data_IF_708938113800
#
_entry.id   IF_708938113800
#
_cell.length_a   1.000
_cell.length_b   1.000
_cell.length_c   1.000
_cell.angle_alpha   90.00
_cell.angle_beta   90.00
_cell.angle_gamma   90.00
#
_symmetry.space_group_name_H-M   'P 1'
#
loop_
_entity.id
_entity.type
_entity.pdbx_description
1 polymer ?
#
# COMPACT_ATOMS: atom_id res chain seq x y z
N UNK A 1 36.03 -28.61 24.28
CA UNK A 1 34.50 -28.37 24.29
C UNK A 1 33.82 -27.15 23.17
N UNK A 2 33.84 -27.44 22.16
CA UNK A 2 32.93 -26.43 21.45
C UNK A 2 32.14 -26.27 20.89
N UNK A 3 31.42 -25.24 21.44
CA UNK A 3 29.91 -25.27 20.76
C UNK A 3 29.69 -24.51 19.74
N UNK A 4 28.87 -24.80 18.14
CA UNK A 4 28.45 -24.51 17.11
C UNK A 4 27.18 -24.01 17.18
N UNK A 5 26.58 -23.11 17.32
CA UNK A 5 25.39 -22.42 17.15
C UNK A 5 24.90 -22.81 15.66
N UNK A 6 24.44 -23.64 15.09
CA UNK A 6 23.92 -23.78 13.89
C UNK A 6 22.36 -23.11 13.80
N UNK A 7 22.13 -21.74 13.49
CA UNK A 7 20.87 -21.23 13.18
C UNK A 7 19.93 -21.84 11.93
N UNK A 8 19.03 -23.04 12.23
CA UNK A 8 18.32 -22.94 11.32
C UNK A 8 17.29 -21.83 10.75
N UNK A 9 16.92 -21.29 9.19
CA UNK A 9 16.10 -20.12 9.50
C UNK A 9 15.31 -21.02 8.26
N UNK A 10 14.20 -22.05 8.34
CA UNK A 10 12.81 -22.63 8.32
C UNK A 10 12.41 -21.04 6.77
N UNK A 11 12.50 -21.81 5.50
CA UNK A 11 11.95 -21.22 4.36
C UNK A 11 10.71 -21.69 4.16
N UNK A 12 9.28 -20.80 4.85
CA UNK A 12 8.21 -21.13 4.25
C UNK A 12 7.65 -20.07 2.78
N UNK A 13 8.00 -21.05 1.74
CA UNK A 13 7.11 -20.28 0.72
C UNK A 13 5.65 -20.13 0.47
N UNK A 14 5.19 -18.83 0.68
CA UNK A 14 3.60 -18.88 -0.11
C UNK A 14 3.88 -18.40 -1.23
N UNK A 15 3.62 -19.35 -2.61
CA UNK A 15 3.18 -18.51 -3.61
C UNK A 15 2.00 -17.99 -3.96
N UNK A 16 1.51 -16.75 -4.34
CA UNK A 16 1.04 -15.68 -5.09
C UNK A 16 0.58 -16.00 -6.22
N UNK A 17 -0.54 -16.71 -6.89
CA UNK A 17 -1.08 -16.30 -8.24
C UNK A 17 -1.60 -15.01 -8.15
N UNK A 18 -0.93 -14.24 -9.12
CA UNK A 18 -2.19 -12.85 -9.27
C UNK A 18 -3.00 -12.70 -9.93
N UNK A 19 -4.22 -12.36 -9.72
CA UNK A 19 -5.07 -11.71 -10.58
C UNK A 19 -5.74 -10.62 -9.71
N UNK A 20 -5.80 -9.08 -9.94
CA UNK A 20 -6.35 -8.08 -9.86
C UNK A 20 -6.28 -7.42 -8.98
N UNK A 21 -5.79 -6.63 -8.46
CA UNK A 21 -5.83 -5.47 -7.60
C UNK A 21 -5.08 -5.28 -6.22
N UNK A 22 -3.49 -4.91 -6.00
CA UNK A 22 -2.82 -4.34 -4.88
C UNK A 22 -2.32 -3.06 -5.20
N UNK A 23 -2.89 -2.51 -3.98
CA UNK A 23 -1.59 -1.65 -3.41
C UNK A 23 -1.35 -2.35 -2.61
N UNK A 24 0.31 -2.22 -3.08
CA UNK A 24 1.43 -2.85 -2.54
C UNK A 24 1.38 -2.45 -1.11
N UNK A 25 1.72 -2.78 0.25
CA UNK A 25 2.08 -2.30 1.28
C UNK A 25 3.66 -2.37 1.37
N UNK A 26 4.59 -1.77 1.28
CA UNK A 26 5.85 -1.35 1.27
C UNK A 26 6.31 -1.83 2.53
N UNK A 27 5.69 -2.28 3.61
CA UNK A 27 6.32 -2.75 4.72
C UNK A 27 6.47 -4.10 4.95
N UNK A 28 7.78 -4.52 4.73
CA UNK A 28 8.50 -5.42 5.61
C UNK A 28 8.72 -6.87 4.03
N UNK A 29 9.27 -6.41 2.81
CA UNK A 29 9.57 -7.27 1.72
C UNK A 29 11.01 -7.27 2.18
N UNK A 30 11.40 -8.43 2.55
CA UNK A 30 13.38 -8.77 2.34
C UNK A 30 13.61 -8.26 1.33
N UNK A 31 14.34 -7.08 0.71
CA UNK A 31 14.91 -6.55 -0.63
C UNK A 31 15.75 -7.70 -1.25
N UNK A 32 15.49 -8.21 -2.29
CA UNK A 32 16.74 -9.19 -3.23
C UNK A 32 17.82 -8.41 -3.38
N UNK A 33 19.13 -8.73 -2.74
CA UNK A 33 20.11 -7.54 -3.18
C UNK A 33 20.80 -8.42 -4.30
N UNK A 34 21.25 -7.62 -5.54
CA UNK A 34 21.93 -7.76 -6.86
C UNK A 34 22.93 -7.40 -6.83
N UNK A 35 23.97 -7.73 -7.35
CA UNK A 35 24.92 -7.04 -7.96
C UNK A 35 24.87 -5.69 -9.64
N UNK A 36 23.49 -6.60 -9.96
CA UNK A 36 23.23 -5.67 -10.61
C UNK A 36 21.79 -5.12 -10.81
N UNK A 37 21.44 -3.57 -10.94
CA UNK A 37 20.28 -3.14 -11.09
C UNK A 37 18.98 -3.76 -12.37
N UNK A 38 18.18 -3.97 -12.18
CA UNK A 38 17.58 -4.62 -12.99
C UNK A 38 16.92 -3.65 -14.29
N UNK A 39 16.55 -3.47 -15.37
CA UNK A 39 15.32 -2.79 -16.20
C UNK A 39 14.29 -2.12 -15.33
N UNK A 40 13.97 -2.71 -14.82
CA UNK A 40 12.60 -2.66 -14.31
C UNK A 40 12.32 -3.04 -13.26
N UNK A 41 13.09 -2.44 -12.17
CA UNK A 41 12.80 -2.68 -10.37
C UNK A 41 11.86 -2.65 -9.64
N UNK A 42 11.47 -3.17 -8.67
CA UNK A 42 9.69 -2.89 -7.62
C UNK A 42 10.84 -1.29 -6.77
N UNK A 43 9.61 -0.96 -6.83
CA UNK A 43 9.70 0.42 -5.45
C UNK A 43 10.62 -0.60 -4.30
N UNK A 44 11.67 0.48 -3.53
CA UNK A 44 12.59 -0.61 -2.46
C UNK A 44 13.28 -1.14 -2.83
N UNK A 45 13.84 -1.92 -3.99
CA UNK A 45 14.40 -2.44 -4.69
C UNK A 45 16.22 -2.04 -4.65
N UNK A 46 16.90 -3.18 -4.14
CA UNK A 46 18.55 -2.29 -3.67
C UNK A 46 19.73 -2.91 -4.54
N UNK A 47 19.97 -2.59 -5.11
CA UNK A 47 21.16 -2.96 -5.89
C UNK A 47 22.65 -2.45 -5.90
N UNK A 48 23.50 -2.37 -6.25
CA UNK A 48 24.86 -1.98 -6.54
C UNK A 48 25.21 -1.97 -7.93
N UNK A 49 25.76 -0.92 -7.91
CA UNK A 49 26.97 -0.46 -9.58
C UNK A 49 28.24 -0.31 -9.47
N UNK A 50 29.32 -0.56 -9.73
CA UNK A 50 30.53 -0.73 -9.49
C UNK A 50 30.95 0.30 -10.46
N UNK A 51 31.65 1.59 -10.03
CA UNK A 51 32.17 2.64 -11.09
C UNK A 51 33.98 2.42 -10.48
N UNK A 52 34.50 1.56 -12.13
CA UNK A 52 36.19 2.05 -12.09
C UNK A 52 36.92 2.96 -12.32
N UNK A 53 37.89 3.26 -12.04
CA UNK A 53 38.80 4.33 -12.02
C UNK A 53 40.48 3.74 -12.14
N UNK A 54 40.78 4.30 -12.87
CA UNK A 54 42.46 3.82 -13.20
C UNK A 54 42.53 5.14 -13.39
N UNK A 55 44.13 5.39 -12.67
CA UNK A 55 44.92 6.55 -13.00
C UNK A 55 46.71 6.07 -13.10
N UNK A 56 46.75 6.83 -13.68
CA UNK A 56 48.77 6.28 -13.84
C UNK A 56 49.29 7.96 -14.35
N UNK A 57 50.89 8.32 -13.76
CA UNK A 57 51.36 9.72 -13.66
C UNK A 57 52.55 8.74 -14.70
N UNK A 58 52.91 9.98 -15.29
CA UNK A 58 54.14 9.64 -16.47
C UNK A 58 54.70 10.90 -16.28
N UNK A 59 56.48 10.94 -17.06
CA UNK A 59 57.22 12.20 -16.77
C UNK A 59 56.43 13.16 -17.82
N UNK A 60 56.44 14.54 -16.96
CA UNK A 60 56.17 15.40 -18.53
C UNK A 60 54.26 15.66 -18.53
N UNK A 61 53.62 14.27 -18.04
CA UNK A 61 52.11 14.38 -18.05
C UNK A 61 51.29 15.91 -16.90
N UNK A 62 50.71 16.24 -17.42
CA UNK A 62 50.18 16.79 -15.97
C UNK A 62 49.47 15.89 -15.19
N UNK A 63 48.93 15.87 -13.87
CA UNK A 63 48.54 14.95 -13.29
C UNK A 63 47.33 14.32 -14.08
N UNK A 64 47.05 12.67 -14.57
CA UNK A 64 45.78 12.41 -15.54
C UNK A 64 44.96 11.99 -14.13
N UNK A 65 44.23 13.55 -14.01
CA UNK A 65 42.92 13.60 -13.51
C UNK A 65 41.60 12.85 -14.21
N UNK A 66 41.33 11.65 -14.27
CA UNK A 66 40.88 10.89 -15.02
C UNK A 66 39.03 10.96 -14.36
N UNK A 67 38.72 12.27 -14.40
CA UNK A 67 37.44 12.54 -13.68
C UNK A 67 36.47 11.71 -14.37
N UNK A 68 35.79 10.84 -13.34
CA UNK A 68 34.32 10.54 -14.30
C UNK A 68 33.51 10.94 -13.48
N UNK A 69 32.35 11.05 -14.03
CA UNK A 69 30.65 11.67 -13.36
C UNK A 69 29.66 10.31 -13.79
N UNK A 70 29.49 10.19 -12.61
CA UNK A 70 28.10 9.18 -12.25
C UNK A 70 26.87 9.83 -11.65
N UNK A 71 25.87 9.34 -12.82
CA UNK A 71 24.47 9.93 -12.49
C UNK A 71 23.88 8.31 -12.24
N UNK A 72 22.85 8.31 -10.84
CA UNK A 72 21.82 7.62 -10.76
C UNK A 72 21.13 7.14 -11.71
N UNK A 73 20.60 6.19 -12.48
CA UNK A 73 19.67 5.85 -13.80
C UNK A 73 18.29 6.72 -12.91
N UNK A 74 17.33 6.86 -13.48
CA UNK A 74 15.81 7.67 -13.16
C UNK A 74 15.36 6.98 -12.11
N UNK A 75 14.67 6.96 -11.18
CA UNK A 75 13.94 6.63 -9.97
C UNK A 75 15.11 5.80 -9.32
N UNK A 76 16.50 6.04 -9.39
CA UNK A 76 17.04 5.67 -8.52
C UNK A 76 17.37 6.76 -7.50
N UNK A 77 17.83 6.21 -6.31
CA UNK A 77 18.64 7.43 -5.47
C UNK A 77 20.30 6.70 -5.14
N UNK A 78 20.74 7.37 -4.13
CA UNK A 78 21.91 7.21 -4.14
C UNK A 78 21.74 7.10 -2.25
N UNK A 79 22.01 5.63 -1.65
CA UNK A 79 22.27 5.23 -0.54
C UNK A 79 23.50 5.48 0.56
N UNK A 80 24.48 4.75 -0.20
CA UNK A 80 25.84 5.01 0.84
C UNK A 80 26.81 4.66 -0.76
N UNK A 81 28.09 4.98 -0.89
CA UNK A 81 29.26 4.38 -1.66
C UNK A 81 30.49 4.15 -0.66
N UNK A 82 31.14 2.69 -1.02
CA UNK A 82 32.17 3.00 -0.16
C UNK A 82 33.39 2.82 -1.45
N UNK A 83 34.63 3.34 -1.23
CA UNK A 83 35.42 3.48 -1.70
C UNK A 83 36.96 1.95 -1.62
N UNK A 84 37.29 1.52 -2.73
CA UNK A 84 38.01 0.31 -2.42
C UNK A 84 39.29 0.96 -3.13
N UNK A 85 40.32 0.63 -2.90
CA UNK A 85 41.71 1.57 -3.37
C UNK A 85 42.59 0.48 -3.79
N UNK A 86 42.90 -0.17 -5.36
CA UNK A 86 43.63 -0.50 -5.29
C UNK A 86 45.81 0.05 -5.79
N UNK A 87 45.90 -0.16 -4.76
CA UNK A 87 47.68 0.79 -5.51
C UNK A 87 48.76 -0.09 -5.47
N UNK A 88 49.26 0.05 -6.60
CA UNK A 88 50.23 -1.79 -6.80
C UNK A 88 51.82 -1.16 -6.85
N UNK A 89 51.99 0.67 -6.69
CA UNK A 89 52.72 0.87 -6.72
C UNK A 89 53.32 3.01 -5.91
N UNK A 90 53.69 2.46 -5.16
CA UNK A 90 53.74 4.27 -4.44
C UNK A 90 52.54 4.32 -3.50
N UNK A 91 53.09 5.33 -2.47
CA UNK A 91 51.97 5.40 -1.39
C UNK A 91 51.71 7.76 -1.89
N UNK A 92 50.50 7.66 -1.47
CA UNK A 92 49.73 9.33 -1.44
C UNK A 92 48.59 9.37 -2.74
N UNK A 93 48.57 8.51 -3.38
CA UNK A 93 47.45 8.24 -4.09
C UNK A 93 45.83 8.42 -3.47
N UNK A 94 44.84 8.93 -3.77
CA UNK A 94 43.15 8.83 -3.42
C UNK A 94 42.27 9.57 -4.31
N UNK A 95 41.79 8.70 -3.56
CA UNK A 95 39.94 9.17 -4.62
C UNK A 95 38.91 10.29 -3.82
N UNK A 96 38.79 11.57 -4.79
CA UNK A 96 38.24 12.30 -4.21
C UNK A 96 37.34 12.24 -4.70
N UNK A 97 35.96 12.56 -3.92
CA UNK A 97 34.19 12.33 -3.80
C UNK A 97 33.73 13.68 -3.58
N UNK A 98 33.23 14.17 -5.43
CA UNK A 98 32.36 14.88 -4.75
C UNK A 98 30.82 14.68 -5.21
N UNK A 99 29.92 14.97 -4.09
CA UNK A 99 28.53 14.53 -3.78
C UNK A 99 28.15 15.92 -4.62
N UNK A 100 26.96 15.73 -5.96
CA UNK A 100 26.92 16.71 -6.16
C UNK A 100 24.89 16.66 -6.02
N UNK A 101 24.63 17.77 -5.47
CA UNK A 101 23.01 17.51 -5.04
C UNK A 101 22.21 18.04 -6.69
N UNK A 102 20.88 17.16 -6.73
CA UNK A 102 20.40 17.57 -7.97
C UNK A 102 18.97 17.94 -7.38
N UNK A 103 17.90 18.21 -8.98
CA UNK A 103 16.44 18.17 -8.75
C UNK A 103 15.90 17.09 -8.95
N UNK A 104 15.96 15.94 -9.16
CA UNK A 104 15.28 14.72 -9.70
C UNK A 104 14.39 14.25 -8.64
N UNK A 105 14.93 14.68 -7.63
CA UNK A 105 14.19 14.51 -6.39
C UNK A 105 13.16 15.18 -6.18
N UNK A 106 13.36 16.58 -6.43
CA UNK A 106 12.54 17.68 -6.47
C UNK A 106 11.46 17.77 -7.08
N UNK A 107 11.91 17.02 -8.49
CA UNK A 107 10.97 16.33 -9.32
C UNK A 107 9.93 15.37 -8.49
N UNK A 108 10.18 14.28 -8.51
CA UNK A 108 9.66 13.04 -7.58
C UNK A 108 9.20 13.63 -6.41
N UNK A 109 9.34 14.62 -6.01
CA UNK A 109 8.29 15.22 -4.19
C UNK A 109 7.58 15.99 -4.60
N UNK A 110 7.59 17.12 -5.87
CA UNK A 110 6.43 17.73 -6.76
C UNK A 110 5.35 16.85 -6.96
N UNK A 111 5.74 15.85 -7.46
CA UNK A 111 4.64 15.09 -8.36
C UNK A 111 3.99 13.91 -7.26
N UNK A 112 4.55 13.65 -6.32
CA UNK A 112 3.78 12.97 -4.95
C UNK A 112 3.01 14.18 -3.92
N UNK A 113 3.45 15.48 -4.10
CA UNK A 113 2.84 16.69 -3.06
C UNK A 113 1.82 16.47 -4.13
N UNK A 114 1.36 17.08 -5.37
CA UNK A 114 0.81 16.84 -6.40
C UNK A 114 -0.30 16.29 -6.04
N UNK A 115 0.11 15.20 -6.31
CA UNK A 115 -0.82 13.54 -5.98
C UNK A 115 -1.68 13.94 -5.17
N UNK A 116 -0.68 14.36 -4.27
CA UNK A 116 -1.42 14.19 -2.62
C UNK A 116 -2.49 15.32 -2.42
N UNK A 117 -2.25 16.08 -2.87
CA UNK A 117 -3.65 17.48 -3.11
C UNK A 117 -4.90 16.70 -3.85
N UNK A 118 -4.25 16.37 -4.92
CA UNK A 118 -5.62 15.74 -5.48
C UNK A 118 -6.48 14.56 -4.57
N UNK A 119 -5.68 13.69 -4.20
CA UNK A 119 -6.48 12.96 -3.23
C UNK A 119 -7.38 13.43 -2.25
N UNK A 120 -6.64 14.40 -1.32
CA UNK A 120 -6.94 15.25 -0.56
C UNK A 120 -8.50 15.76 -0.80
N UNK A 121 -8.14 16.39 -2.14
CA UNK A 121 -9.61 16.91 -2.34
C UNK A 121 -10.35 15.93 -2.77
N UNK A 122 -10.27 14.52 -3.20
CA UNK A 122 -11.32 13.75 -3.51
C UNK A 122 -11.97 13.09 -2.19
N UNK A 123 -11.00 13.22 -1.04
CA UNK A 123 -11.53 12.60 -0.06
C UNK A 123 -12.71 13.32 0.52
N UNK A 124 -12.50 14.82 0.33
CA UNK A 124 -13.38 16.18 1.25
C UNK A 124 -15.04 15.58 0.28
N UNK A 125 -14.95 15.68 -0.99
CA UNK A 125 -15.85 15.43 -2.22
C UNK A 125 -16.19 14.01 -1.07
N UNK A 126 -15.71 12.59 -1.16
CA UNK A 126 -16.49 11.49 -0.94
C UNK A 126 -17.06 11.83 1.06
N UNK A 127 -16.33 12.51 1.73
CA UNK A 127 -17.16 12.81 3.14
C UNK A 127 -18.50 13.47 2.85
N UNK A 128 -18.38 14.77 1.89
CA UNK A 128 -19.62 15.42 1.83
C UNK A 128 -20.70 14.44 1.71
N UNK A 129 -20.39 13.18 0.82
CA UNK A 129 -21.78 12.60 0.65
C UNK A 129 -21.83 11.39 1.74
N UNK A 130 -20.78 11.20 2.80
CA UNK A 130 -21.44 10.63 3.93
C UNK A 130 -22.36 10.53 4.23
N UNK A 131 -23.03 12.03 4.72
CA UNK A 131 -24.52 12.07 5.02
C UNK A 131 -25.73 11.31 4.25
N UNK A 132 -25.23 11.20 3.01
CA UNK A 132 -26.10 10.50 2.11
C UNK A 132 -25.96 9.06 1.41
N UNK A 133 -24.99 8.60 1.85
CA UNK A 133 -24.59 6.57 1.90
C UNK A 133 -23.79 6.54 2.59
N UNK A 134 -23.59 5.35 3.58
CA UNK A 134 -23.05 4.83 4.25
C UNK A 134 -21.79 4.05 3.58
N UNK A 135 -21.76 3.94 2.59
CA UNK A 135 -20.65 3.34 1.42
C UNK A 135 -19.44 3.76 1.65
N UNK A 136 -19.67 5.66 1.97
CA UNK A 136 -18.13 6.32 2.25
C UNK A 136 -17.24 6.11 2.59
N UNK A 137 -17.52 5.30 3.51
CA UNK A 137 -16.82 4.86 4.64
C UNK A 137 -15.12 4.03 3.88
N UNK A 138 -15.80 3.12 3.48
CA UNK A 138 -14.78 2.28 2.72
C UNK A 138 -13.62 2.94 1.32
N UNK A 139 -14.31 3.77 0.79
CA UNK A 139 -13.43 4.66 -0.35
C UNK A 139 -12.67 5.77 0.39
N UNK A 140 -13.18 6.17 1.53
CA UNK A 140 -12.42 7.19 2.02
C UNK A 140 -11.14 6.47 2.74
N UNK A 141 -11.46 5.13 3.38
CA UNK A 141 -10.25 4.40 3.61
C UNK A 141 -9.06 4.25 2.66
N UNK A 142 -9.56 3.50 1.69
CA UNK A 142 -8.59 3.90 0.57
C UNK A 142 -7.47 5.02 0.14
N UNK A 143 -8.75 6.14 0.22
CA UNK A 143 -7.87 7.32 -0.25
C UNK A 143 -6.87 7.39 0.60
N UNK A 144 -6.99 7.39 2.23
CA UNK A 144 -6.33 7.62 3.32
C UNK A 144 -4.87 6.61 3.02
N UNK A 145 -4.74 5.45 2.92
CA UNK A 145 -3.86 4.70 2.57
C UNK A 145 -2.86 4.61 1.71
N UNK A 146 -3.80 5.17 0.65
CA UNK A 146 -2.94 5.82 -0.54
C UNK A 146 -2.28 7.27 -0.29
N UNK A 147 -2.86 8.05 0.16
CA UNK A 147 -1.89 9.54 1.16
C UNK A 147 -0.81 8.80 1.79
N UNK A 148 -1.44 7.46 3.12
CA UNK A 148 -0.03 7.26 4.00
C UNK A 148 1.08 6.92 3.16
N UNK A 149 0.77 5.80 2.21
CA UNK A 149 2.01 5.34 1.37
C UNK A 149 2.65 6.49 0.85
N UNK A 150 2.11 7.59 0.10
CA UNK A 150 2.87 8.32 -0.51
C UNK A 150 3.41 9.54 0.50
N UNK A 151 3.08 9.52 1.63
CA UNK A 151 3.65 10.55 2.49
C UNK A 151 5.04 9.27 3.22
N UNK A 152 4.83 8.33 3.29
CA UNK A 152 5.52 7.27 3.26
C UNK A 152 7.42 7.19 2.33
N UNK A 153 7.09 7.33 1.14
CA UNK A 153 7.47 8.22 0.18
C UNK A 153 8.30 9.43 0.53
N UNK A 154 7.38 9.91 0.34
CA UNK A 154 8.26 11.27 0.86
C UNK A 154 9.15 11.78 2.04
N UNK A 155 8.76 10.77 3.43
CA UNK A 155 9.95 10.72 4.39
C UNK A 155 11.21 10.09 3.71
N UNK A 156 10.71 9.15 2.92
CA UNK A 156 12.19 8.69 2.56
C UNK A 156 13.00 9.57 1.86
N UNK A 157 12.14 10.15 0.77
CA UNK A 157 13.32 11.21 0.27
C UNK A 157 13.38 12.43 0.85
N UNK A 158 13.27 12.66 1.98
CA UNK A 158 13.91 13.82 2.84
C UNK A 158 15.12 13.31 3.55
N UNK A 159 15.55 12.12 3.60
CA UNK A 159 16.65 11.71 4.42
C UNK A 159 18.10 12.43 3.22
N UNK A 160 18.70 13.12 3.53
CA UNK A 160 19.21 13.64 3.52
C UNK A 160 20.88 13.19 2.44
N UNK A 161 21.04 11.99 2.40
CA UNK A 161 21.65 11.30 1.15
C UNK A 161 21.05 10.58 -0.22
N UNK A 162 19.51 10.68 0.16
CA UNK A 162 18.72 10.51 -1.25
C UNK A 162 18.81 11.67 -2.05
N UNK A 163 19.05 12.94 -2.06
CA UNK A 163 19.17 14.25 -3.25
C UNK A 163 20.37 14.43 -3.40
N UNK A 164 21.22 13.32 -4.03
CA UNK A 164 22.39 13.10 -4.76
C UNK A 164 22.08 12.73 -6.23
N UNK A 165 22.03 13.87 -7.15
CA UNK A 165 21.75 13.27 -8.71
C UNK A 165 22.91 13.11 -9.37
N UNK A 166 24.34 13.59 -8.85
CA UNK A 166 25.04 13.25 -8.97
C UNK A 166 26.72 13.34 -8.42
N UNK A 167 27.33 12.01 -8.62
CA UNK A 167 28.60 12.03 -7.74
C UNK A 167 29.48 12.49 -9.45
N UNK A 168 30.68 13.16 -8.96
CA UNK A 168 31.59 13.34 -9.58
C UNK A 168 32.46 12.40 -8.81
N UNK A 169 33.86 11.78 -9.40
CA UNK A 169 34.83 11.14 -8.43
C UNK A 169 35.81 11.26 -9.82
N UNK A 170 37.12 11.77 -9.11
CA UNK A 170 37.74 11.76 -9.66
C UNK A 170 39.33 11.21 -8.88
N UNK A 171 40.84 10.60 -9.67
CA UNK A 171 41.62 10.10 -8.88
C UNK A 171 42.75 10.67 -9.20
N UNK A 172 43.45 11.26 -8.04
CA UNK A 172 44.74 12.11 -7.92
C UNK A 172 46.12 10.83 -7.66
N UNK A 173 46.82 10.86 -8.26
CA UNK A 173 47.54 10.39 -8.12
C UNK A 173 49.36 11.09 -8.14
N UNK A 174 50.08 10.89 -7.41
CA UNK A 174 51.30 11.98 -6.44
C UNK A 174 52.49 11.23 -7.21
N UNK A 175 52.99 11.52 -8.23
CA UNK A 175 54.32 10.49 -8.46
C UNK A 175 55.30 10.78 -7.29
N UNK A 176 55.91 9.54 -7.32
CA UNK A 176 57.03 9.80 -6.40
C UNK A 176 58.34 9.49 -6.86
N UNK A 177 59.36 10.02 -6.60
CA UNK A 177 60.56 10.52 -7.13
C UNK A 177 61.26 9.11 -6.23
N UNK A 178 61.91 8.39 -6.99
CA UNK A 178 62.55 7.00 -6.57
C UNK A 178 64.03 7.57 -6.13
N UNK A 179 64.52 8.23 -7.40
CA UNK A 179 65.92 9.21 -7.73
C UNK A 179 66.06 10.47 -7.31
N UNK A 180 66.78 11.30 -6.85
CA UNK A 180 67.03 12.59 -7.17
C UNK A 180 68.35 12.13 -7.31
N UNK A 181 69.18 13.30 -8.36
CA UNK A 181 70.17 13.68 -9.30
C UNK A 181 70.18 15.18 -9.35
N UNK A 182 71.15 15.70 -8.58
CA UNK A 182 71.54 17.32 -8.76
C UNK A 182 70.08 18.30 -8.81
N UNK A 183 69.53 17.82 -7.78
CA UNK A 183 68.52 18.87 -7.19
C UNK A 183 67.13 17.82 -7.79
N UNK A 184 67.13 17.39 -9.23
CA UNK A 184 65.97 17.04 -10.73
C UNK A 184 66.24 15.64 -10.12
N UNK A 185 64.59 15.28 -10.21
CA UNK A 185 64.13 13.78 -10.24
C UNK A 185 64.35 13.37 -11.27
N UNK A 186 65.02 11.87 -11.47
CA UNK A 186 66.11 11.20 -12.73
C UNK A 186 64.88 10.09 -12.68
N UNK A 187 64.04 9.38 -12.15
CA UNK A 187 63.16 8.22 -12.87
C UNK A 187 61.77 8.62 -11.57
N UNK A 188 60.86 9.22 -11.53
CA UNK A 188 59.78 8.91 -12.03
C UNK A 188 59.10 8.06 -12.01
N UNK A 189 58.93 6.99 -10.97
CA UNK A 189 58.10 5.24 -11.32
C UNK A 189 57.13 6.01 -11.24
N UNK A 190 56.36 5.55 -12.34
CA UNK A 190 54.61 6.26 -12.42
C UNK A 190 54.11 4.92 -11.20
N UNK A 191 53.44 5.54 -10.52
CA UNK A 191 52.51 4.48 -9.96
C UNK A 191 51.35 4.66 -10.35
N UNK A 192 50.95 3.20 -10.47
CA UNK A 192 49.90 2.63 -10.92
C UNK A 192 48.69 2.69 -9.62
N UNK A 193 47.80 3.39 -9.83
CA UNK A 193 46.59 3.57 -8.76
C UNK A 193 45.02 3.39 -9.71
N UNK A 194 44.94 2.36 -9.34
CA UNK A 194 43.18 1.93 -9.23
C UNK A 194 42.66 1.94 -8.18
N UNK A 195 41.19 2.01 -9.17
CA UNK A 195 40.50 2.58 -7.45
C UNK A 195 39.25 1.82 -7.83
N UNK A 196 38.39 0.95 -7.12
CA UNK A 196 36.55 0.94 -7.59
C UNK A 196 35.49 1.65 -6.66
N UNK A 197 34.78 2.46 -6.93
CA UNK A 197 33.62 3.12 -6.09
C UNK A 197 33.03 1.96 -6.44
N UNK A 198 31.77 1.32 -5.41
CA UNK A 198 30.93 0.84 -5.36
C UNK A 198 29.61 1.82 -4.88
N UNK A 199 28.55 1.78 -5.84
CA UNK A 199 27.21 2.15 -5.41
C UNK A 199 26.20 1.41 -4.89
N UNK A 200 25.59 2.17 -3.67
CA UNK A 200 24.57 1.47 -3.36
C UNK A 200 23.38 2.24 -3.70
N UNK A 201 22.61 1.59 -4.54
CA UNK A 201 21.47 2.28 -4.61
C UNK A 201 19.84 1.40 -4.28
N UNK A 202 18.94 2.32 -3.67
CA UNK A 202 17.48 2.17 -3.84
C UNK A 202 16.47 2.40 -4.98
N UNK A 203 15.76 1.63 -5.66
CA UNK A 203 14.88 2.21 -6.12
C UNK A 203 13.52 3.18 -5.77
N UNK A 204 13.24 4.37 -6.02
CA UNK A 204 12.58 5.17 -5.08
C UNK A 204 11.19 5.64 -6.56
N UNK A 205 10.92 4.96 -7.39
CA UNK A 205 9.98 5.27 -8.72
C UNK A 205 10.71 6.47 -9.63
N UNK A 206 10.26 6.58 -10.43
CA UNK A 206 10.40 7.61 -11.71
C UNK A 206 8.93 8.12 -11.56
N UNK A 207 8.89 9.40 -11.72
CA UNK A 207 7.44 9.72 -11.94
C UNK A 207 6.78 10.01 -12.39
N UNK A 208 6.81 8.94 -13.94
CA UNK A 208 5.65 8.18 -14.53
C UNK A 208 5.43 7.03 -13.85
N UNK A 209 5.81 6.00 -12.91
CA UNK A 209 5.71 5.27 -12.02
C UNK A 209 4.52 5.50 -11.16
N UNK A 210 5.19 6.94 -10.40
CA UNK A 210 4.37 7.00 -9.59
C UNK A 210 3.20 7.38 -9.86
N UNK A 211 2.81 8.47 -10.88
CA UNK A 211 2.12 8.80 -11.27
C UNK A 211 1.05 7.41 -12.23
N UNK A 212 1.58 6.67 -12.35
CA UNK A 212 0.90 5.36 -12.91
C UNK A 212 0.27 4.84 -11.82
N UNK A 213 0.76 4.70 -10.63
CA UNK A 213 0.15 4.31 -9.39
C UNK A 213 -1.10 4.46 -9.09
N UNK A 214 -0.92 5.93 -8.43
CA UNK A 214 -1.72 7.05 -8.63
C UNK A 214 -3.20 6.84 -9.60
N UNK A 215 -2.52 7.36 -10.88
CA UNK A 215 -3.91 7.52 -11.35
C UNK A 215 -4.71 5.94 -11.16
N UNK A 216 -4.27 4.90 -11.17
CA UNK A 216 -5.17 3.57 -10.56
C UNK A 216 -6.30 3.80 -9.87
N UNK A 217 -5.85 4.31 -8.66
CA UNK A 217 -6.32 4.53 -7.58
C UNK A 217 -7.24 6.02 -7.63
N UNK A 218 -7.13 7.03 -8.46
CA UNK A 218 -8.11 8.09 -8.94
C UNK A 218 -9.24 7.51 -9.94
N UNK A 219 -8.52 6.85 -10.41
CA UNK A 219 -9.96 5.98 -11.50
C UNK A 219 -10.90 5.40 -11.02
N UNK A 220 -10.39 4.71 -9.56
CA UNK A 220 -11.15 3.85 -8.92
C UNK A 220 -12.29 4.87 -8.24
N UNK A 221 -11.71 5.77 -7.36
CA UNK A 221 -12.43 6.85 -6.43
C UNK A 221 -13.49 7.49 -7.36
N UNK A 222 -13.08 8.31 -8.88
CA UNK A 222 -13.70 9.06 -9.66
C UNK A 222 -14.77 7.95 -9.96
N UNK A 223 -14.92 6.82 -10.32
CA UNK A 223 -15.95 6.41 -10.33
C UNK A 223 -16.83 5.73 -9.50
N UNK A 224 -16.22 5.56 -7.91
CA UNK A 224 -17.12 5.48 -6.67
C UNK A 224 -17.82 6.62 -6.49
N UNK A 225 -17.44 8.02 -6.88
CA UNK A 225 -17.54 9.56 -6.29
C UNK A 225 -18.94 9.70 -7.37
N UNK A 226 -18.76 9.23 -8.65
CA UNK A 226 -19.50 9.30 -9.53
C UNK A 226 -21.32 8.07 -9.26
N UNK A 227 -20.94 6.84 -8.93
CA UNK A 227 -21.79 6.01 -7.78
C UNK A 227 -22.48 7.45 -7.07
N UNK A 228 -21.82 7.74 -6.16
CA UNK A 228 -22.21 8.40 -4.89
C UNK A 228 -22.97 9.36 -5.30
N UNK A 229 -22.44 10.61 -6.14
CA UNK A 229 -23.13 11.79 -6.65
C UNK A 229 -24.82 10.87 -7.22
N UNK A 230 -25.26 9.86 -8.23
CA UNK A 230 -25.97 9.47 -8.63
C UNK A 230 -27.04 8.96 -8.04
N UNK A 231 -26.52 8.21 -6.33
CA UNK A 231 -27.00 7.46 -5.29
C UNK A 231 -28.18 9.16 -5.12
N UNK A 232 -27.19 10.10 -4.32
CA UNK A 232 -27.29 11.28 -3.79
C UNK A 232 -28.33 12.33 -4.69
N UNK A 233 -28.20 12.29 -5.62
CA UNK A 233 -29.66 12.45 -6.76
C UNK A 233 -30.68 11.95 -6.58
N UNK A 234 -31.08 10.47 -6.63
CA UNK A 234 -31.87 10.12 -6.59
C UNK A 234 -32.41 10.20 -5.23
N UNK A 235 -31.79 9.97 -4.53
CA UNK A 235 -32.64 10.72 -2.98
C UNK A 235 -33.08 11.90 -2.96
N UNK A 236 -32.74 12.79 -3.57
CA UNK A 236 -33.19 14.21 -3.25
C UNK A 236 -34.50 14.49 -4.44
N UNK A 237 -34.53 13.45 -5.49
CA UNK A 237 -36.11 13.31 -6.43
C UNK A 237 -36.81 12.91 -5.80
N UNK A 238 -36.61 11.62 -5.09
CA UNK A 238 -37.72 10.82 -4.13
C UNK A 238 -38.23 12.20 -2.89
N UNK A 239 -37.46 12.81 -2.09
CA UNK A 239 -38.11 14.13 -1.29
C UNK A 239 -38.60 14.79 -1.84
N UNK A 240 -38.27 14.89 -3.41
CA UNK A 240 -39.06 16.18 -4.25
C UNK A 240 -40.14 15.46 -4.84
N UNK A 241 -40.49 14.20 -4.28
CA UNK A 241 -41.89 14.13 -5.29
C UNK A 241 -43.22 14.16 -4.16
N UNK A 242 -43.81 15.39 -4.51
CA UNK A 242 -44.57 15.47 -3.53
C UNK A 242 -45.52 14.66 -2.36
N UNK A 243 -45.29 14.16 -1.63
CA UNK A 243 -46.21 13.24 -0.29
C UNK A 243 -47.42 12.97 -1.14
N UNK A 244 -47.63 11.70 -1.94
CA UNK A 244 -49.31 11.49 -2.17
C UNK A 244 -49.75 10.91 -0.94
N UNK A 245 -51.07 12.39 -0.19
CA UNK A 245 -51.33 12.16 1.05
C UNK A 245 -51.76 10.69 1.32
N UNK A 246 -51.10 10.74 2.63
CA UNK A 246 -51.28 8.84 3.51
C UNK A 246 -52.93 8.63 3.45
N UNK A 247 -53.60 7.84 2.35
CA UNK A 247 -54.71 7.06 2.70
C UNK A 247 -54.46 6.63 4.00
N UNK A 248 -55.65 6.91 4.34
CA UNK A 248 -55.79 5.98 6.27
C UNK A 248 -55.75 4.50 5.81
N UNK A 249 -54.54 4.12 6.42
CA UNK A 249 -55.01 2.68 6.06
C UNK A 249 -54.87 1.95 7.63
N UNK A 250 -55.96 1.43 7.89
CA UNK A 250 -56.32 0.55 9.23
C UNK A 250 -55.48 -0.06 9.46
N UNK A 251 -54.93 -0.54 10.34
CA UNK A 251 -53.53 -0.98 11.32
C UNK A 251 -53.65 -2.46 11.08
N UNK A 252 -52.92 -3.01 9.52
CA UNK A 252 -52.73 -4.69 9.49
C UNK A 252 -51.44 -4.11 10.50
N UNK A 253 -51.18 -5.78 10.96
CA UNK A 253 -49.86 -5.77 11.86
C UNK A 253 -48.75 -5.88 10.39
N UNK A 254 -48.58 -4.67 10.49
CA UNK A 254 -47.49 -4.65 9.14
C UNK A 254 -46.05 -5.15 9.29
N UNK A 255 -46.00 -6.51 8.88
CA UNK A 255 -44.49 -7.00 8.74
C UNK A 255 -43.99 -6.99 8.01
N UNK A 256 -42.79 -6.36 7.50
CA UNK A 256 -41.85 -6.15 6.04
C UNK A 256 -40.86 -7.36 6.66
N UNK A 257 -40.51 -7.80 5.14
CA UNK A 257 -39.32 -8.81 4.75
C UNK A 257 -38.12 -8.51 4.56
N UNK A 258 -36.76 -8.38 4.39
CA UNK A 258 -35.41 -7.85 3.70
C UNK A 258 -34.56 -9.21 3.50
N UNK A 259 -34.56 -9.60 2.08
CA UNK A 259 -32.69 -10.91 2.08
C UNK A 259 -32.17 -10.06 2.04
N UNK A 260 -31.22 -10.80 2.88
CA UNK A 260 -29.29 -9.65 3.38
C UNK A 260 -28.56 -10.73 2.46
N UNK A 261 -27.75 -10.71 1.48
CA UNK A 261 -27.21 -11.23 0.62
C UNK A 261 -25.47 -11.85 1.02
N UNK A 262 -25.08 -12.98 1.48
CA UNK A 262 -23.64 -12.87 1.65
C UNK A 262 -22.97 -12.62 1.39
N UNK A 263 -22.89 -12.65 -0.02
CA UNK A 263 -21.90 -11.69 -1.61
C UNK A 263 -21.76 -10.24 -1.38
N UNK A 264 -22.74 -9.68 -0.43
CA UNK A 264 -22.60 -8.34 -0.31
C UNK A 264 -22.10 -7.82 1.08
N UNK A 265 -21.13 -6.90 1.08
CA UNK A 265 -20.63 -6.10 2.83
C UNK A 265 -22.25 -5.46 3.21
N UNK A 266 -22.40 -4.21 4.32
CA UNK A 266 -23.39 -3.74 4.23
C UNK A 266 -24.46 -3.33 2.96
N UNK A 267 -25.42 -3.66 2.97
CA UNK A 267 -26.72 -3.65 2.56
C UNK A 267 -28.03 -2.90 3.48
N UNK A 268 -28.49 -1.42 3.00
CA UNK A 268 -29.33 -1.09 3.27
C UNK A 268 -30.55 -1.03 2.91
N UNK A 269 -31.38 -0.87 3.69
CA UNK A 269 -33.02 -1.73 3.40
C UNK A 269 -33.99 -0.45 4.01
N UNK A 270 -34.52 0.53 3.37
CA UNK A 270 -35.85 1.27 3.85
C UNK A 270 -37.19 0.44 4.10
N UNK A 271 -37.40 0.56 5.16
CA UNK A 271 -38.84 -0.87 5.38
C UNK A 271 -39.73 0.26 5.28
N UNK A 272 -40.86 0.12 4.64
CA UNK A 272 -42.27 0.46 4.22
C UNK A 272 -42.87 0.89 5.76
N UNK A 273 -42.40 1.61 7.02
CA UNK A 273 -42.99 1.18 8.36
C UNK A 273 -42.11 1.63 9.29
N UNK A 274 -42.45 2.04 10.46
CA UNK A 274 -41.45 1.64 11.66
C UNK A 274 -41.61 0.80 12.17
N UNK A 275 -40.97 0.02 12.74
CA UNK A 275 -40.48 -1.36 13.30
C UNK A 275 -39.66 -1.27 14.77
N UNK A 276 -40.16 -1.89 15.67
CA UNK A 276 -39.85 -2.09 16.77
C UNK A 276 -38.41 -3.39 17.17
N UNK A 277 -39.14 -4.75 16.42
CA UNK A 277 -38.11 -5.86 16.33
C UNK A 277 -37.77 -6.54 15.21
N UNK A 278 -36.90 -7.00 15.05
CA UNK A 278 -36.56 -8.30 14.14
C UNK A 278 -37.49 -9.81 14.94
N UNK A 279 -38.61 -9.51 14.07
CA UNK A 279 -39.93 -10.63 14.36
C UNK A 279 -39.19 -11.92 13.92
N UNK A 280 -38.66 -12.81 13.11
CA UNK A 280 -38.22 -13.89 12.61
C UNK A 280 -36.74 -13.58 11.03
N UNK A 281 -35.93 -14.85 11.65
CA UNK A 281 -34.48 -14.90 10.57
C UNK A 281 -34.76 -16.39 9.95
N UNK A 282 -34.86 -16.69 8.62
CA UNK A 282 -34.70 -17.68 7.50
C UNK A 282 -33.80 -17.38 6.65
N UNK A 283 -33.43 -18.51 6.25
CA UNK A 283 -32.80 -18.92 5.42
C UNK A 283 -31.58 -19.27 5.62
N UNK A 284 -30.68 -19.40 4.95
CA UNK A 284 -29.18 -19.99 4.92
C UNK A 284 -28.10 -19.12 3.84
N UNK A 285 -26.08 -19.37 4.76
CA UNK A 285 -25.66 -18.81 3.93
C UNK A 285 -24.21 -19.35 4.39
N UNK A 286 -23.13 -19.53 4.01
CA UNK A 286 -21.87 -19.65 4.16
C UNK A 286 -20.81 -18.53 4.18
N UNK A 287 -19.86 -18.62 4.76
CA UNK A 287 -18.77 -17.95 4.57
C UNK A 287 -17.39 -18.50 3.19
N UNK A 288 -17.50 -19.87 2.99
CA UNK A 288 -17.48 -20.63 1.50
C UNK A 288 -18.15 -21.45 0.92
N UNK A 289 -18.95 -21.62 0.04
CA UNK A 289 -19.93 -22.24 -0.14
C UNK A 289 -19.16 -23.90 -0.66
N UNK A 290 -18.08 -23.95 -0.63
CA UNK A 290 -17.21 -24.88 -1.42
C UNK A 290 -16.85 -25.65 -0.05
N UNK A 291 -16.06 -25.16 0.78
CA UNK A 291 -15.77 -25.97 2.06
C UNK A 291 -16.32 -26.17 3.47
N UNK A 292 -17.65 -25.02 3.82
CA UNK A 292 -18.00 -24.89 5.17
C UNK A 292 -19.44 -25.02 4.88
N UNK A 293 -20.40 -25.70 5.55
CA UNK A 293 -21.59 -26.20 5.79
C UNK A 293 -22.38 -24.88 5.70
N UNK A 294 -24.34 -24.42 5.13
CA UNK A 294 -24.79 -23.27 5.11
C UNK A 294 -24.76 -22.86 7.08
N UNK A 295 -25.72 -21.85 7.48
CA UNK A 295 -25.72 -21.65 8.84
C UNK A 295 -26.29 -20.19 8.41
N UNK A 296 -27.56 -20.56 9.76
CA UNK A 296 -28.10 -19.47 9.85
C UNK A 296 -27.61 -18.19 10.92
N UNK A 297 -28.16 -17.28 11.18
CA UNK A 297 -28.02 -15.77 11.71
C UNK A 297 -26.64 -15.66 12.83
N UNK A 298 -26.30 -17.28 13.45
CA UNK A 298 -25.87 -17.19 14.46
C UNK A 298 -24.21 -17.48 14.25
N UNK A 299 -24.11 -17.74 12.73
CA UNK A 299 -22.64 -18.19 12.07
C UNK A 299 -21.97 -19.62 12.30
N UNK A 300 -20.79 -19.39 11.70
CA UNK A 300 -20.07 -20.90 11.94
C UNK A 300 -20.09 -20.93 13.44
N UNK A 301 -19.79 -22.40 13.84
CA UNK A 301 -19.92 -22.77 15.35
C UNK A 301 -19.02 -24.30 15.37
N UNK A 302 -18.30 -25.00 16.38
CA UNK A 302 -18.22 -25.99 16.25
C UNK A 302 -16.76 -26.43 15.41
N UNK A 303 -16.82 -27.24 15.12
CA UNK A 303 -15.59 -27.86 13.68
C UNK A 303 -15.14 -26.12 12.52
N UNK A 304 -16.59 -26.43 12.04
CA UNK A 304 -15.93 -24.83 11.30
C UNK A 304 -15.39 -23.93 11.33
N UNK A 305 -16.14 -23.61 12.82
CA UNK A 305 -15.59 -22.01 13.52
C UNK A 305 -13.99 -22.75 13.92
N UNK A 306 -13.35 -23.89 13.73
CA UNK A 306 -12.25 -24.61 14.58
C UNK A 306 -11.10 -24.28 12.93
N UNK A 307 -11.76 -24.42 11.79
CA UNK A 307 -11.32 -24.64 10.84
C UNK A 307 -10.91 -23.30 9.75
N UNK A 308 -11.84 -22.52 10.73
CA UNK A 308 -12.29 -20.68 10.17
C UNK A 308 -10.96 -20.08 10.82
N UNK A 309 -10.01 -20.46 11.61
CA UNK A 309 -9.67 -19.70 12.97
C UNK A 309 -8.55 -19.22 12.23
N UNK A 310 -7.85 -20.16 11.62
CA UNK A 310 -6.51 -19.37 10.64
C UNK A 310 -6.66 -17.81 9.81
N UNK A 311 -7.97 -17.73 9.35
CA UNK A 311 -8.53 -16.84 8.87
C UNK A 311 -9.18 -15.63 9.23
N UNK A 312 -9.02 -15.73 10.47
CA UNK A 312 -9.74 -14.82 11.58
C UNK A 312 -9.77 -13.40 11.31
N UNK A 313 -8.43 -12.87 10.57
CA UNK A 313 -8.56 -11.48 9.54
C UNK A 313 -8.89 -10.90 8.98
N UNK A 314 -9.72 -12.12 8.18
CA UNK A 314 -10.89 -12.06 7.35
C UNK A 314 -12.70 -11.43 7.99
N UNK A 315 -12.72 -11.76 9.19
CA UNK A 315 -13.90 -11.19 9.95
C UNK A 315 -13.84 -9.47 9.79
N UNK A 316 -15.07 -9.06 8.83
CA UNK A 316 -15.08 -7.68 9.44
C UNK A 316 -15.22 -7.35 11.03
N UNK A 317 -16.08 -7.86 11.76
CA UNK A 317 -16.36 -7.55 13.11
C UNK A 317 -15.44 -8.51 13.84
N UNK A 318 -14.36 -8.50 14.40
CA UNK A 318 -13.44 -9.51 15.18
C UNK A 318 -14.05 -10.53 16.51
N UNK A 319 -14.98 -9.16 17.30
CA UNK A 319 -16.10 -9.82 18.28
C UNK A 319 -16.82 -11.04 17.81
N UNK A 320 -17.40 -11.40 16.84
CA UNK A 320 -18.44 -12.29 16.10
C UNK A 320 -17.83 -13.78 15.20
N UNK A 321 -18.27 -14.43 15.68
CA UNK A 321 -18.33 -15.58 14.62
C UNK A 321 -18.16 -15.11 12.67
N UNK A 322 -17.69 -16.16 12.33
CA UNK A 322 -17.87 -16.08 10.27
C UNK A 322 -19.34 -16.30 10.63
N UNK A 323 -19.91 -15.56 9.76
CA UNK A 323 -21.09 -15.38 8.89
C UNK A 323 -22.02 -15.50 9.97
N UNK A 324 -21.66 -14.68 11.15
CA UNK A 324 -22.52 -13.99 11.82
C UNK A 324 -23.30 -12.83 11.24
N UNK A 325 -25.13 -12.93 11.37
CA UNK A 325 -25.91 -11.79 10.98
C UNK A 325 -25.52 -10.13 11.57
N UNK A 326 -24.97 -9.50 11.30
CA UNK A 326 -24.73 -7.97 11.65
C UNK A 326 -25.79 -6.91 11.63
N UNK A 327 -26.33 -6.10 12.24
CA UNK A 327 -26.89 -5.07 11.89
C UNK A 327 -26.46 -3.80 11.83
N UNK A 328 -26.72 -2.94 12.03
CA UNK A 328 -25.70 -1.76 12.48
C UNK A 328 -26.75 -0.71 13.20
N UNK A 329 -25.77 -0.21 14.15
CA UNK A 329 -26.68 1.00 14.82
C UNK A 329 -25.99 1.88 14.85
N UNK A 330 -26.52 3.08 15.70
CA UNK A 330 -25.86 4.55 16.32
C UNK A 330 -25.13 4.13 17.09
N UNK A 331 -24.54 3.14 17.83
CA UNK A 331 -23.64 2.40 18.83
C UNK A 331 -22.39 1.61 18.29
N UNK A 332 -22.95 1.13 17.25
CA UNK A 332 -21.80 0.32 16.60
C UNK A 332 -22.73 -0.86 15.76
N UNK A 333 -22.09 -1.91 15.53
CA UNK A 333 -22.07 -3.46 15.49
C UNK A 333 -23.07 -4.24 16.41
N UNK A 334 -24.47 -4.25 16.11
CA UNK A 334 -25.14 -5.78 16.75
C UNK A 334 -24.87 -7.03 16.15
N UNK A 335 -25.07 -7.63 16.76
CA UNK A 335 -25.05 -9.47 16.38
C UNK A 335 -26.64 -9.78 16.66
N UNK A 336 -27.34 -10.00 15.18
CA UNK A 336 -28.36 -10.83 15.28
C UNK A 336 -28.54 -12.05 15.38
N UNK A 337 -28.17 -12.92 16.67
CA UNK A 337 -28.37 -14.55 16.12
C UNK A 337 -30.02 -14.45 16.20
N UNK A 338 -31.32 -14.04 16.72
CA UNK A 338 -32.71 -14.33 16.97
C UNK A 338 -33.48 -13.31 16.40
N UNK A 339 -34.63 -13.52 17.00
CA UNK A 339 -35.70 -12.53 16.80
C UNK A 339 -35.55 -11.61 17.93
N UNK A 340 -35.63 -10.67 18.25
CA UNK A 340 -35.01 -9.52 19.11
C UNK A 340 -35.89 -8.18 18.97
N UNK A 341 -36.04 -7.75 20.58
CA UNK A 341 -36.87 -5.97 20.50
C UNK A 341 -35.88 -5.18 20.77
N UNK A 342 -36.06 -4.10 20.58
CA UNK A 342 -35.31 -2.93 20.49
C UNK A 342 -35.88 -1.59 21.35
N UNK A 343 -35.62 -1.09 22.01
CA UNK A 343 -35.86 0.32 23.10
C UNK A 343 -36.57 1.27 21.93
N UNK A 344 -36.49 1.32 20.92
CA UNK A 344 -36.73 2.16 20.17
C UNK A 344 -37.31 1.79 18.67
N UNK A 345 -38.08 2.71 17.88
CA UNK A 345 -38.51 2.14 16.39
C UNK A 345 -37.23 2.42 15.31
N UNK A 346 -37.39 1.95 14.47
CA UNK A 346 -36.72 2.24 13.21
C UNK A 346 -37.35 1.84 11.53
N UNK A 347 -37.32 2.79 11.00
CA UNK A 347 -37.78 2.86 9.77
C UNK A 347 -36.79 2.27 8.38
N UNK A 348 -35.47 2.47 9.17
CA UNK A 348 -34.75 1.82 8.42
C UNK A 348 -33.22 0.28 8.45
N UNK A 349 -32.67 0.10 7.78
CA UNK A 349 -31.63 -0.74 8.67
C UNK A 349 -30.39 -1.17 7.81
N UNK A 350 -29.51 -1.26 8.04
CA UNK A 350 -27.95 -1.68 7.62
C UNK A 350 -27.96 -3.10 8.39
N UNK A 351 -27.38 -4.37 7.16
CA UNK A 351 -27.16 -5.69 7.58
C UNK A 351 -25.99 -6.22 6.96
N UNK A 352 -25.25 -6.70 7.31
CA UNK A 352 -24.73 -7.13 6.62
C UNK A 352 -24.07 -8.96 6.87
N UNK A 353 -23.69 -9.76 6.28
CA UNK A 353 -22.65 -11.17 7.07
C UNK A 353 -21.23 -10.75 7.68
N UNK A 354 -20.97 -11.52 8.61
CA UNK A 354 -19.74 -11.16 9.43
C UNK A 354 -18.45 -11.88 8.66
N UNK A 355 -18.01 -11.14 7.57
CA UNK A 355 -16.86 -11.81 6.75
C UNK A 355 -16.29 -10.27 5.97
N UNK A 356 -15.03 -10.18 5.99
CA UNK A 356 -14.57 -9.16 5.24
C UNK A 356 -15.01 -8.74 3.82
N UNK A 357 -14.69 -7.57 3.41
CA UNK A 357 -15.36 -6.75 1.93
C UNK A 357 -14.42 -7.52 1.14
N UNK A 358 -13.43 -7.87 1.06
CA UNK A 358 -12.15 -8.38 0.07
C UNK A 358 -12.44 -9.99 0.35
N UNK A 359 -13.22 -10.61 1.36
CA UNK A 359 -13.96 -12.20 0.95
C UNK A 359 -14.94 -12.71 0.84
N UNK A 360 -15.92 -11.35 0.49
CA UNK A 360 -17.12 -11.94 0.13
C UNK A 360 -17.21 -12.65 -1.26
N UNK A 361 -16.54 -13.04 -1.83
CA UNK A 361 -16.34 -13.45 -3.41
C UNK A 361 -16.98 -15.17 -3.68
N UNK A 362 -16.97 -15.74 -2.89
CA UNK A 362 -17.09 -17.40 -2.69
C UNK A 362 -17.99 -17.67 -1.05
N UNK A 363 -18.75 -16.49 -0.88
CA UNK A 363 -19.64 -16.70 0.02
C UNK A 363 -20.47 -16.84 -0.99
N UNK A 364 -22.32 -17.30 -0.32
CA UNK A 364 -23.23 -17.66 -0.78
C UNK A 364 -24.43 -18.26 -0.43
N UNK A 365 -25.58 -17.83 -0.43
CA UNK A 365 -26.83 -18.14 0.16
C UNK A 365 -27.34 -16.60 0.30
N UNK A 366 -28.48 -16.25 1.14
CA UNK A 366 -29.13 -15.22 1.64
C UNK A 366 -30.19 -16.03 3.26
N UNK A 367 -29.93 -14.53 4.19
CA UNK A 367 -30.96 -14.63 4.94
C UNK A 367 -32.25 -13.48 4.82
N UNK A 368 -33.32 -14.35 4.87
CA UNK A 368 -34.40 -13.65 4.92
C UNK A 368 -34.44 -12.92 6.51
N UNK A 369 -35.22 -11.48 7.25
CA UNK A 369 -35.38 -10.87 8.18
C UNK A 369 -36.21 -10.60 8.15
N UNK A 370 -37.45 -10.53 8.97
CA UNK A 370 -38.61 -9.90 9.29
C UNK A 370 -38.66 -9.22 10.39
N UNK A 371 -39.47 -8.17 9.76
CA UNK A 371 -39.61 -7.02 11.03
C UNK A 371 -40.93 -6.60 11.58
N UNK A 372 -41.19 -6.55 12.99
CA UNK A 372 -42.77 -6.45 13.52
C UNK A 372 -42.62 -5.32 14.63
N UNK A 373 -43.93 -4.96 14.87
CA UNK A 373 -43.44 -4.06 16.18
C UNK A 373 -44.13 -4.55 17.01
#
# INVERSE_FOLDING_TARGET
MNIKLSNTLASGAISFLATTGVVISLQNQVFAQSNNCPATPKIGYRCYEDLKLSARTGYGEPPNTNAKTYSPRDGYRLMKYEEIVHSKFGSGGGLNVDLVRGGSVINIRKVITDENKILLDRKSRAESYAQWSIRVGGETETIEKAIQENNSRLALLEKSSSNVDRVNVSVTVSGRCTRVVLGTCVDNQGGKYEGTIRFQLEYVGTPATISAANNGVIKRIDAALLRFEQEAQAIRQQQQQPQQSPQPQQPTSSSACVSVDSRSGWQHFNLPGSFTKVASISGGWSVDTRNYSSVGSSGHSGADAQALEPYNQYKFDQKFPFGALLMGSGQGTLWIQNAVSFNGSFGAVDMRINDADNALGDNGGSLQVCFGN
#
